data_IF_558681549343
#
_entry.id   IF_558681549343
#
_cell.length_a   1.000
_cell.length_b   1.000
_cell.length_c   1.000
_cell.angle_alpha   90.00
_cell.angle_beta   90.00
_cell.angle_gamma   90.00
#
_symmetry.space_group_name_H-M   'P 1'
#
loop_
_entity.id
_entity.type
_entity.pdbx_description
1 polymer ?
#
# COMPACT_ATOMS: atom_id res chain seq x y z
N UNK A 1 -32.21 -30.06 17.30
CA UNK A 1 -31.43 -28.73 17.92
C UNK A 1 -30.05 -29.50 17.85
N UNK A 2 -29.77 -30.33 17.10
CA UNK A 2 -28.66 -30.46 16.22
C UNK A 2 -27.09 -29.50 15.42
N UNK A 3 -27.72 -28.73 14.14
CA UNK A 3 -27.54 -28.43 13.06
C UNK A 3 -26.05 -27.57 14.15
N UNK A 4 -26.48 -26.24 14.52
CA UNK A 4 -26.23 -25.85 15.04
C UNK A 4 -24.15 -25.92 15.45
N UNK A 5 -24.20 -26.49 16.60
CA UNK A 5 -23.58 -26.80 17.06
C UNK A 5 -22.11 -27.86 15.89
N UNK A 6 -22.92 -28.58 15.22
CA UNK A 6 -21.91 -29.70 13.91
C UNK A 6 -21.45 -27.94 13.11
N UNK A 7 -22.37 -26.75 13.01
CA UNK A 7 -21.37 -25.96 12.05
C UNK A 7 -20.82 -24.97 12.75
N UNK A 8 -20.69 -24.97 13.99
CA UNK A 8 -19.86 -23.84 15.37
C UNK A 8 -18.54 -25.44 15.54
N UNK A 9 -18.70 -26.43 15.30
CA UNK A 9 -16.95 -27.55 15.29
C UNK A 9 -16.47 -27.37 14.37
N UNK A 10 -17.45 -27.15 13.38
CA UNK A 10 -16.41 -27.40 11.81
C UNK A 10 -15.97 -25.83 11.29
N UNK A 11 -16.66 -24.45 11.86
CA UNK A 11 -15.95 -23.33 11.96
C UNK A 11 -14.02 -23.53 13.01
N UNK A 12 -14.37 -23.94 13.90
CA UNK A 12 -13.27 -24.19 14.72
C UNK A 12 -12.41 -24.87 14.60
N UNK A 13 -13.01 -26.06 13.54
CA UNK A 13 -11.74 -27.19 13.18
C UNK A 13 -11.10 -26.36 11.60
N UNK A 14 -11.36 -25.62 11.10
CA UNK A 14 -10.98 -24.88 9.94
C UNK A 14 -9.78 -23.69 10.33
N UNK A 15 -10.57 -22.82 11.24
CA UNK A 15 -9.52 -21.71 11.98
C UNK A 15 -8.58 -22.36 12.31
N UNK A 16 -8.13 -23.60 13.51
CA UNK A 16 -7.37 -24.58 13.57
C UNK A 16 -6.27 -24.54 12.81
N UNK A 17 -7.08 -25.08 11.72
CA UNK A 17 -6.10 -25.61 10.42
C UNK A 17 -5.34 -24.53 9.50
N UNK A 18 -5.90 -23.10 9.50
CA UNK A 18 -6.03 -22.19 8.63
C UNK A 18 -4.45 -21.68 10.31
N UNK A 19 -4.97 -21.45 10.90
CA UNK A 19 -3.81 -21.21 12.15
C UNK A 19 -2.33 -22.45 12.08
N UNK A 20 -2.46 -23.00 11.95
CA UNK A 20 -1.34 -24.38 12.08
C UNK A 20 -0.84 -24.32 10.49
N UNK A 21 -1.38 -23.86 9.31
CA UNK A 21 -0.70 -23.80 8.13
C UNK A 21 0.03 -22.24 8.15
N UNK A 22 -0.27 -20.98 9.00
CA UNK A 22 0.09 -19.55 9.45
C UNK A 22 1.35 -20.45 9.93
N UNK A 23 1.22 -20.95 11.16
CA UNK A 23 2.47 -21.02 11.68
C UNK A 23 3.77 -21.67 11.03
N UNK A 24 3.18 -22.71 10.00
CA UNK A 24 3.93 -24.05 9.32
C UNK A 24 4.76 -22.71 8.15
N UNK A 25 4.24 -21.72 7.43
CA UNK A 25 4.74 -21.11 6.40
C UNK A 25 5.49 -19.85 7.12
N UNK A 26 5.34 -19.67 8.15
CA UNK A 26 6.40 -18.28 8.84
C UNK A 26 7.60 -18.99 8.74
N UNK A 27 8.82 -18.40 8.38
CA UNK A 27 10.22 -18.64 7.85
C UNK A 27 10.79 -18.23 9.24
N UNK A 28 11.20 -19.01 10.18
CA UNK A 28 11.82 -19.05 11.35
C UNK A 28 12.18 -17.74 11.90
N UNK A 29 12.67 -17.41 13.07
CA UNK A 29 13.62 -16.58 13.59
C UNK A 29 14.80 -17.45 13.29
N UNK A 30 15.64 -17.62 12.81
CA UNK A 30 17.21 -18.06 12.05
C UNK A 30 17.71 -18.06 13.36
N UNK A 31 18.71 -19.40 14.41
CA UNK A 31 19.16 -19.44 15.46
C UNK A 31 20.41 -18.99 15.04
N UNK A 32 21.10 -17.27 15.19
CA UNK A 32 22.08 -17.34 15.20
C UNK A 32 22.93 -17.64 15.83
N UNK A 33 23.60 -18.94 15.75
CA UNK A 33 25.15 -19.39 16.54
C UNK A 33 26.08 -18.57 16.61
N UNK A 34 25.90 -17.88 17.83
CA UNK A 34 27.35 -16.64 17.91
C UNK A 34 28.37 -17.24 18.30
N UNK A 35 29.42 -17.58 16.58
CA UNK A 35 30.63 -17.82 16.70
C UNK A 35 31.38 -17.02 17.42
N UNK A 36 31.91 -17.20 18.70
CA UNK A 36 32.89 -15.95 19.20
C UNK A 36 34.40 -15.63 18.36
N UNK A 37 34.62 -15.98 17.35
CA UNK A 37 35.85 -15.37 16.66
C UNK A 37 36.62 -14.07 16.97
N UNK A 38 38.09 -14.48 17.32
CA UNK A 38 38.52 -13.25 18.30
C UNK A 38 39.03 -12.47 17.50
N UNK A 39 38.91 -10.96 17.75
CA UNK A 39 39.02 -9.60 16.93
C UNK A 39 40.48 -9.61 16.33
N UNK A 40 40.49 -9.04 15.32
CA UNK A 40 41.47 -7.70 15.00
C UNK A 40 40.26 -6.43 15.27
N UNK A 41 41.09 -5.47 15.65
CA UNK A 41 40.86 -4.11 15.69
C UNK A 41 39.87 -3.45 14.89
N UNK A 42 38.40 -3.36 14.42
CA UNK A 42 37.63 -2.42 13.89
C UNK A 42 37.99 -1.15 13.38
N UNK A 43 38.12 -0.65 12.29
CA UNK A 43 38.13 0.53 12.29
C UNK A 43 36.70 1.17 12.97
N UNK A 44 36.48 2.69 13.39
CA UNK A 44 35.55 3.15 13.63
C UNK A 44 34.44 2.81 11.92
N UNK A 45 33.95 2.06 12.11
CA UNK A 45 33.12 1.77 10.91
C UNK A 45 31.99 3.17 10.86
N UNK A 46 32.09 4.11 9.76
CA UNK A 46 31.21 5.15 9.78
C UNK A 46 29.95 4.89 10.05
N UNK A 47 29.17 5.62 10.90
CA UNK A 47 27.87 5.27 11.06
C UNK A 47 27.33 5.49 9.77
N UNK A 48 26.14 4.50 9.21
CA UNK A 48 25.51 5.11 8.62
C UNK A 48 25.02 6.59 8.59
N UNK A 49 25.72 7.73 7.86
CA UNK A 49 24.63 8.78 7.78
C UNK A 49 23.87 9.13 7.39
N UNK A 50 23.03 9.10 8.86
CA UNK A 50 21.21 9.38 8.56
C UNK A 50 20.95 10.65 7.09
N UNK A 51 20.26 9.79 6.06
CA UNK A 51 19.90 10.68 4.78
C UNK A 51 19.90 12.29 5.21
N UNK A 52 20.50 12.84 4.46
CA UNK A 52 19.63 14.93 4.98
C UNK A 52 18.29 14.92 4.44
N UNK A 53 18.01 15.12 5.47
CA UNK A 53 16.47 15.66 5.63
C UNK A 53 16.08 16.33 4.83
N UNK A 54 15.41 16.32 3.71
CA UNK A 54 14.75 16.94 2.99
C UNK A 54 13.20 17.50 3.06
N UNK A 55 13.10 18.25 3.68
CA UNK A 55 12.08 19.39 4.01
C UNK A 55 10.65 19.47 2.65
N UNK A 56 11.43 19.58 1.26
CA UNK A 56 10.23 19.37 0.48
C UNK A 56 9.47 18.46 0.29
N UNK A 57 10.15 17.28 0.22
CA UNK A 57 9.97 16.00 0.19
C UNK A 57 8.80 15.71 1.00
N UNK A 58 9.36 15.59 2.47
CA UNK A 58 8.65 15.12 3.57
C UNK A 58 7.49 16.29 3.76
N UNK A 59 7.14 17.51 3.46
CA UNK A 59 6.14 18.61 2.94
C UNK A 59 5.45 17.70 1.64
N UNK A 60 6.06 17.44 0.50
CA UNK A 60 5.21 16.78 -0.23
C UNK A 60 4.46 15.06 0.13
N UNK A 61 5.17 14.00 0.84
CA UNK A 61 4.77 12.92 1.62
C UNK A 61 3.43 12.91 2.34
N UNK A 62 3.32 14.36 3.58
CA UNK A 62 1.93 14.29 3.72
C UNK A 62 0.94 15.20 3.19
N UNK A 63 1.08 15.83 2.02
CA UNK A 63 0.02 16.00 1.27
C UNK A 63 -0.63 14.62 0.05
N UNK A 64 -1.71 15.37 -0.07
CA UNK A 64 -3.24 14.58 -1.05
C UNK A 64 -3.18 15.64 -2.17
N UNK A 65 -3.72 15.06 -3.17
CA UNK A 65 -4.02 15.45 -4.62
C UNK A 65 -4.68 15.07 -4.93
N UNK A 66 -5.54 15.99 -5.79
CA UNK A 66 -6.28 16.10 -6.81
C UNK A 66 -6.09 16.44 -8.35
N UNK A 67 -7.09 16.26 -9.27
CA UNK A 67 -6.63 16.35 -10.91
C UNK A 67 -8.02 16.67 -11.20
N UNK A 68 -8.28 17.58 -12.69
CA UNK A 68 -9.68 17.52 -13.28
C UNK A 68 -9.20 16.03 -14.24
N UNK A 69 -10.54 15.07 -14.39
CA UNK A 69 -10.44 13.85 -15.11
C UNK A 69 -9.72 14.17 -16.58
N UNK A 70 -9.63 15.21 -16.92
CA UNK A 70 -9.09 15.52 -18.65
C UNK A 70 -7.65 15.61 -18.73
N UNK A 71 -7.35 15.44 -17.35
CA UNK A 71 -5.62 15.75 -17.09
C UNK A 71 -4.82 14.94 -18.42
N UNK A 72 -3.78 15.40 -18.90
CA UNK A 72 -3.05 14.33 -19.41
C UNK A 72 -1.58 13.86 -18.11
N UNK A 73 -1.80 12.67 -18.58
CA UNK A 73 -0.90 12.01 -17.61
C UNK A 73 0.53 12.44 -17.13
N UNK A 74 0.94 13.09 -18.32
CA UNK A 74 2.28 13.71 -18.71
C UNK A 74 1.84 14.46 -17.48
N UNK A 75 1.18 15.67 -17.56
CA UNK A 75 0.84 17.09 -16.51
C UNK A 75 0.57 16.07 -14.58
N UNK A 76 -0.09 15.69 -14.74
CA UNK A 76 -0.26 14.41 -13.27
C UNK A 76 1.24 14.30 -12.68
N UNK A 77 1.80 13.19 -13.51
CA UNK A 77 3.10 12.58 -13.44
C UNK A 77 3.79 13.61 -13.34
N UNK A 78 4.05 15.08 -13.71
CA UNK A 78 4.85 15.96 -13.40
C UNK A 78 4.23 16.76 -12.00
N UNK A 79 3.67 17.00 -11.95
CA UNK A 79 3.10 17.45 -10.64
C UNK A 79 3.39 16.58 -9.56
N UNK A 80 3.25 15.52 -9.43
CA UNK A 80 3.13 14.38 -8.20
C UNK A 80 4.80 14.32 -8.44
N UNK A 81 5.51 14.15 -8.91
CA UNK A 81 6.67 14.02 -8.89
C UNK A 81 7.47 14.57 -8.40
N UNK A 82 7.16 16.45 -8.81
CA UNK A 82 8.49 17.60 -8.82
C UNK A 82 8.20 17.70 -7.38
N UNK A 83 6.75 17.78 -6.54
CA UNK A 83 6.29 18.23 -5.37
C UNK A 83 6.29 16.57 -4.13
N UNK A 84 6.79 15.83 -4.47
CA UNK A 84 7.13 14.69 -3.97
C UNK A 84 5.77 14.20 -3.01
N UNK A 85 4.43 14.28 -3.83
CA UNK A 85 3.08 14.28 -3.53
C UNK A 85 2.97 12.65 -2.78
N UNK A 86 2.35 12.49 -1.65
CA UNK A 86 2.39 11.11 -1.26
C UNK A 86 0.79 10.50 -1.20
N UNK A 87 -0.02 10.88 -1.97
CA UNK A 87 -1.26 10.57 -2.28
C UNK A 87 -2.08 11.53 -3.19
N UNK A 88 -3.15 10.35 -3.42
CA UNK A 88 -4.04 11.14 -4.62
C UNK A 88 -5.20 10.17 -4.26
N UNK A 89 -6.17 11.63 -4.78
CA UNK A 89 -7.93 11.31 -4.29
C UNK A 89 -8.15 11.13 -5.90
N UNK A 90 -8.79 10.17 -5.79
CA UNK A 90 -9.61 9.71 -7.29
C UNK A 90 -10.91 10.45 -7.34
N UNK A 91 -11.28 10.74 -8.36
CA UNK A 91 -13.14 10.91 -8.46
C UNK A 91 -13.26 10.00 -9.99
N UNK A 92 -14.54 9.65 -9.83
CA UNK A 92 -15.10 8.98 -10.94
C UNK A 92 -14.56 9.50 -12.77
N UNK A 93 -14.47 10.63 -12.58
CA UNK A 93 -13.69 11.49 -14.07
C UNK A 93 -12.14 11.44 -14.42
N UNK A 94 -11.38 11.02 -13.63
CA UNK A 94 -10.52 10.04 -13.38
C UNK A 94 -9.76 8.95 -14.33
N UNK A 95 -11.26 8.14 -14.07
CA UNK A 95 -10.58 7.05 -13.97
C UNK A 95 -11.86 6.03 -15.07
N UNK A 96 -12.77 7.09 -15.05
CA UNK A 96 -14.03 6.22 -15.87
C UNK A 96 -15.27 6.14 -14.95
N UNK A 97 -15.07 5.58 -13.58
CA UNK A 97 -16.03 4.90 -13.02
C UNK A 97 -15.73 3.26 -12.89
N UNK A 98 -15.12 2.83 -13.49
CA UNK A 98 -15.05 1.11 -13.78
C UNK A 98 -13.68 1.00 -12.81
N UNK A 99 -13.66 -0.67 -12.23
CA UNK A 99 -12.90 -0.93 -12.05
C UNK A 99 -11.54 -1.24 -12.80
N UNK A 100 -12.19 -1.48 -14.04
CA UNK A 100 -10.30 -1.47 -14.63
C UNK A 100 -9.84 0.05 -15.08
N UNK A 101 -10.30 0.57 -15.19
CA UNK A 101 -10.13 2.46 -15.27
C UNK A 101 -9.28 2.49 -13.85
N UNK A 102 -9.72 2.05 -12.59
CA UNK A 102 -9.57 2.38 -11.15
C UNK A 102 -8.01 1.64 -11.20
N UNK A 103 -7.98 0.38 -11.14
CA UNK A 103 -6.87 -0.70 -11.36
C UNK A 103 -5.62 0.57 -12.44
N UNK A 104 -6.01 0.77 -13.71
CA UNK A 104 -4.96 1.26 -14.80
C UNK A 104 -4.15 2.56 -13.73
N UNK A 105 -4.97 3.38 -13.17
CA UNK A 105 -4.77 4.78 -12.71
C UNK A 105 -3.68 4.12 -11.27
N UNK A 106 -4.25 3.12 -10.79
CA UNK A 106 -3.56 2.65 -9.71
C UNK A 106 -1.93 2.25 -9.24
N UNK A 107 -1.78 1.18 -10.95
CA UNK A 107 -0.95 0.19 -11.48
C UNK A 107 -0.07 1.85 -11.85
N UNK A 108 -0.39 3.21 -12.76
CA UNK A 108 0.21 3.98 -13.24
C UNK A 108 0.93 4.57 -11.69
N UNK A 109 0.19 5.03 -11.02
CA UNK A 109 1.05 5.86 -9.64
C UNK A 109 1.36 4.92 -8.85
N UNK A 110 1.56 3.51 -8.87
CA UNK A 110 2.26 2.88 -8.43
C UNK A 110 3.51 3.04 -8.71
N UNK A 111 3.52 2.56 -10.36
CA UNK A 111 4.93 2.73 -11.33
C UNK A 111 5.37 3.83 -11.22
N UNK A 112 4.97 4.98 -10.81
CA UNK A 112 5.48 6.35 -10.70
C UNK A 112 6.16 6.35 -9.04
N UNK A 113 5.72 6.17 -7.92
CA UNK A 113 6.52 6.03 -6.88
C UNK A 113 7.60 5.25 -7.09
N UNK A 114 7.37 4.08 -7.67
CA UNK A 114 8.83 2.97 -7.59
C UNK A 114 10.10 3.39 -8.43
N UNK A 115 10.00 3.91 -9.84
CA UNK A 115 10.25 4.74 -10.76
C UNK A 115 11.24 5.93 -10.32
N UNK A 116 10.94 6.77 -9.48
CA UNK A 116 10.99 7.83 -8.59
C UNK A 116 11.51 7.65 -7.33
N UNK A 117 12.09 6.59 -6.73
CA UNK A 117 12.39 6.48 -5.54
C UNK A 117 11.76 6.80 -4.18
N UNK A 118 10.25 6.69 -4.24
CA UNK A 118 9.76 7.03 -3.27
C UNK A 118 10.23 6.63 -2.02
N UNK A 119 9.80 6.67 -0.76
CA UNK A 119 10.22 6.19 0.53
C UNK A 119 9.15 4.67 0.71
N UNK A 120 8.11 5.22 0.22
CA UNK A 120 6.54 4.79 0.24
C UNK A 120 5.78 4.74 -1.20
N UNK A 121 4.80 3.64 -1.27
CA UNK A 121 4.00 3.54 -2.08
C UNK A 121 3.27 5.37 -2.23
N UNK A 122 2.37 5.77 -3.08
CA UNK A 122 1.07 6.82 -3.06
C UNK A 122 0.18 6.10 -2.29
N UNK A 123 -0.48 6.97 -1.57
CA UNK A 123 -1.67 6.61 -0.93
C UNK A 123 -3.16 6.89 -1.86
N UNK A 124 -3.42 5.97 -2.35
CA UNK A 124 -4.82 6.05 -3.62
C UNK A 124 -5.89 6.25 -2.57
N UNK A 125 -6.75 7.20 -2.99
CA UNK A 125 -8.25 7.42 -2.15
C UNK A 125 -9.19 7.64 -3.00
N UNK A 126 -10.28 7.38 -2.24
CA UNK A 126 -11.77 7.57 -3.62
C UNK A 126 -12.70 7.89 -1.92
N UNK A 127 -13.82 8.91 -1.97
CA UNK A 127 -14.98 8.85 -1.52
C UNK A 127 -15.62 7.56 -2.25
N UNK A 128 -16.28 6.69 -0.72
CA UNK A 128 -17.35 5.53 -1.36
C UNK A 128 -17.88 5.55 -0.15
N UNK A 129 -18.82 6.45 0.07
CA UNK A 129 -20.04 6.65 1.68
C UNK A 129 -20.96 5.44 0.91
N UNK A 130 -21.14 5.71 -0.54
CA UNK A 130 -22.42 4.57 -0.68
C UNK A 130 -23.60 5.49 -1.53
N UNK A 131 -24.61 4.92 -1.96
CA UNK A 131 -25.56 5.83 -2.53
C UNK A 131 -25.21 7.25 -3.57
N UNK A 132 -25.57 8.11 -3.38
CA UNK A 132 -25.21 9.17 -3.89
C UNK A 132 -23.43 9.28 -4.32
N UNK A 133 -22.88 9.24 -3.50
CA UNK A 133 -21.08 9.42 -2.77
C UNK A 133 -20.70 7.93 -3.48
N UNK A 134 -20.75 7.53 -4.61
CA UNK A 134 -19.98 6.60 -4.75
C UNK A 134 -19.39 6.90 -6.25
N UNK A 135 -17.90 6.79 -6.34
CA UNK A 135 -17.46 6.71 -7.52
C UNK A 135 -17.24 5.52 -8.38
N UNK A 136 -17.62 4.14 -7.77
CA UNK A 136 -17.00 3.15 -8.47
C UNK A 136 -18.42 2.18 -8.63
N UNK A 137 -18.37 2.38 -9.87
CA UNK A 137 -19.70 1.83 -10.83
C UNK A 137 -19.37 0.24 -11.33
N UNK A 138 -20.12 -0.93 -9.92
CA UNK A 138 -19.79 -1.92 -10.09
C UNK A 138 -20.53 -2.66 -9.38
N UNK A 139 -20.95 -3.93 -9.28
CA UNK A 139 -22.05 -4.78 -8.97
C UNK A 139 -21.61 -5.33 -7.46
N UNK A 140 -20.62 -5.29 -7.23
CA UNK A 140 -20.51 -5.06 -5.70
C UNK A 140 -20.08 -3.89 -5.21
N UNK A 141 -20.25 -3.21 -5.41
CA UNK A 141 -20.63 -1.92 -4.76
C UNK A 141 -21.92 -1.00 -4.06
N UNK A 142 -21.84 -0.42 -3.14
CA UNK A 142 -23.55 -0.19 -2.83
C UNK A 142 -24.05 0.62 -4.12
N UNK A 143 -25.43 0.40 -4.07
CA UNK A 143 -26.29 0.96 -5.22
C UNK A 143 -26.19 2.40 -4.99
N UNK A 144 -25.86 3.10 -6.07
CA UNK A 144 -26.07 4.31 -6.47
C UNK A 144 -28.01 5.29 -6.53
#
# INVERSE_FOLDING_TARGET
>A
MGGRRAAQVGSVAVVLLLAVLVLIGQPGPSPHLISAFISPSALPVASPTSPSWDLDADIGAVMVASWRGSADWSTVRSFLANDRIGGALLFTPNFGGYPDGLKEWTDRLNALAASSCYEHPLLVMLDEEGGLVANVKADFAPPW
#
